data_IF_972415457088
#
_entry.id   IF_972415457088
#
_cell.length_a   1.000
_cell.length_b   1.000
_cell.length_c   1.000
_cell.angle_alpha   90.00
_cell.angle_beta   90.00
_cell.angle_gamma   90.00
#
_symmetry.space_group_name_H-M   'P 1'
#
loop_
_entity.id
_entity.type
_entity.pdbx_description
1 polymer ?
#
# COMPACT_ATOMS: atom_id res chain seq x y z
N UNK A 1 8.25 4.61 10.25
CA UNK A 1 7.16 3.54 9.75
C UNK A 1 7.41 3.26 8.47
N UNK A 2 6.79 2.15 8.06
CA UNK A 2 7.07 1.41 6.66
C UNK A 2 5.52 0.96 6.22
N UNK A 3 4.76 1.54 5.71
CA UNK A 3 3.65 1.00 5.30
C UNK A 3 3.53 -0.08 3.79
N UNK A 4 3.22 -1.05 4.39
CA UNK A 4 3.24 -2.04 3.24
C UNK A 4 1.99 -2.76 3.03
N UNK A 5 1.35 -4.03 2.20
CA UNK A 5 0.44 -4.88 2.25
C UNK A 5 0.96 -6.25 2.14
N UNK A 6 0.78 -7.43 2.09
CA UNK A 6 1.07 -8.49 2.11
C UNK A 6 1.88 -9.22 0.49
N UNK A 7 0.87 -8.50 -0.36
CA UNK A 7 1.88 -8.33 -1.90
C UNK A 7 3.19 -7.62 -1.76
N UNK A 8 3.25 -6.40 -1.49
CA UNK A 8 4.29 -5.48 -1.22
C UNK A 8 5.55 -6.23 0.11
N UNK A 9 5.42 -6.49 0.72
CA UNK A 9 5.95 -7.00 1.45
C UNK A 9 7.36 -7.52 1.13
N UNK A 10 8.84 -7.01 1.50
CA UNK A 10 10.02 -7.39 1.19
C UNK A 10 9.79 -9.46 2.06
N UNK A 11 10.60 -9.92 1.15
CA UNK A 11 10.66 -11.62 1.57
C UNK A 11 11.42 -11.12 2.92
N UNK A 12 12.67 -10.92 2.91
CA UNK A 12 13.56 -10.45 3.86
C UNK A 12 12.78 -9.19 4.28
N UNK A 13 12.84 -9.14 6.00
CA UNK A 13 12.39 -7.83 6.39
C UNK A 13 13.43 -6.63 6.78
N UNK A 14 14.34 -7.82 7.04
CA UNK A 14 16.15 -6.74 7.75
C UNK A 14 16.90 -6.29 6.76
N UNK A 15 16.27 -6.46 5.65
CA UNK A 15 17.27 -5.80 4.31
C UNK A 15 16.89 -4.28 4.05
N UNK A 16 15.90 -3.72 4.23
CA UNK A 16 15.10 -2.35 4.05
C UNK A 16 14.46 -1.58 5.29
N UNK A 17 14.77 -2.36 6.32
CA UNK A 17 14.36 -1.87 8.00
C UNK A 17 15.21 -1.89 8.82
N UNK A 18 15.52 -1.05 9.35
CA UNK A 18 15.52 -1.11 11.03
C UNK A 18 15.16 -1.61 11.87
N UNK A 19 16.07 -1.88 13.09
CA UNK A 19 15.31 -2.77 14.36
C UNK A 19 14.37 -2.24 15.26
N UNK A 20 13.97 -0.86 14.78
CA UNK A 20 12.73 -0.08 15.51
C UNK A 20 11.58 0.08 14.36
N UNK A 21 12.10 -0.47 12.84
CA UNK A 21 11.14 0.77 12.29
C UNK A 21 9.47 -0.20 12.19
N UNK A 22 8.42 0.12 12.87
CA UNK A 22 7.28 0.28 12.67
C UNK A 22 6.83 -0.42 11.31
N UNK A 23 6.62 -1.49 10.83
CA UNK A 23 5.28 -2.32 9.90
C UNK A 23 4.24 -1.79 9.89
N UNK A 24 3.73 -1.04 9.44
CA UNK A 24 2.04 -0.89 9.40
C UNK A 24 1.59 -1.64 8.47
N UNK A 25 0.40 -2.49 8.13
CA UNK A 25 -0.67 -2.89 7.57
C UNK A 25 -1.51 -2.24 7.01
N UNK A 26 -1.70 -1.93 5.66
CA UNK A 26 -2.48 -1.52 4.93
C UNK A 26 -3.16 -2.92 4.52
N UNK A 27 -4.42 -2.73 4.77
CA UNK A 27 -5.93 -3.93 4.47
C UNK A 27 -6.31 -3.41 3.36
N UNK A 28 -6.09 -4.35 2.43
CA UNK A 28 -7.78 -3.80 1.26
C UNK A 28 -8.71 -4.87 0.94
N UNK A 29 -8.25 -5.68 1.65
CA UNK A 29 -9.08 -7.14 1.86
C UNK A 29 -8.80 -8.04 2.97
N UNK A 30 -10.27 -8.34 2.96
CA UNK A 30 -9.86 -9.50 4.45
C UNK A 30 -9.35 -10.72 4.61
N UNK A 31 -8.42 -10.81 3.02
CA UNK A 31 -7.49 -11.85 2.91
C UNK A 31 -6.12 -10.94 3.51
N UNK A 32 -6.20 -10.12 3.98
CA UNK A 32 -4.60 -9.38 4.32
C UNK A 32 -4.54 -9.54 5.58
N UNK A 33 -5.68 -9.53 6.59
CA UNK A 33 -5.66 -9.91 7.90
C UNK A 33 -5.83 -11.42 7.87
N UNK A 34 -6.09 -12.11 7.17
CA UNK A 34 -5.75 -13.55 7.53
C UNK A 34 -4.70 -14.20 7.24
N UNK A 35 -3.62 -13.25 6.11
CA UNK A 35 -2.10 -13.70 5.88
C UNK A 35 -1.76 -12.83 7.15
N UNK A 36 -2.03 -11.66 7.97
CA UNK A 36 -0.81 -11.31 8.91
C UNK A 36 -0.97 -12.03 9.89
N UNK A 37 -2.63 -12.54 10.46
CA UNK A 37 -2.60 -13.27 11.57
C UNK A 37 -2.11 -15.04 11.33
N UNK A 38 -2.01 -15.46 10.14
CA UNK A 38 -1.48 -16.61 10.07
C UNK A 38 0.42 -16.27 10.22
N UNK A 39 1.31 -15.46 9.67
CA UNK A 39 2.29 -15.06 9.84
C UNK A 39 2.70 -14.73 11.08
N UNK A 40 1.70 -14.07 11.80
CA UNK A 40 2.27 -13.55 13.72
C UNK A 40 2.06 -14.89 14.75
N UNK A 41 0.84 -15.72 14.42
CA UNK A 41 0.37 -16.85 15.19
C UNK A 41 0.72 -18.44 14.58
N UNK A 42 2.00 -18.42 13.76
CA UNK A 42 2.15 -19.14 13.09
C UNK A 42 1.74 -20.60 12.53
N UNK A 43 0.32 -20.15 12.29
CA UNK A 43 -0.77 -20.94 11.41
C UNK A 43 -0.65 -21.52 9.84
N UNK A 44 -1.46 -22.47 9.96
CA UNK A 44 -1.11 -22.74 7.89
C UNK A 44 -1.15 -21.73 7.10
N UNK A 45 -0.49 -21.92 6.19
CA UNK A 45 0.34 -19.96 4.96
C UNK A 45 -1.00 -20.53 4.13
N UNK A 46 -1.11 -19.02 4.19
CA UNK A 46 -2.58 -18.79 2.92
C UNK A 46 -1.35 -18.47 1.45
N UNK A 47 -2.07 -19.25 0.64
CA UNK A 47 -1.20 -19.02 -0.62
C UNK A 47 -2.08 -18.66 -1.90
N UNK A 48 -3.71 -18.40 -1.53
CA UNK A 48 -4.32 -18.23 -2.64
C UNK A 48 -4.74 -16.67 -1.93
N UNK A 49 -5.56 -16.04 -2.99
CA UNK A 49 -6.36 -14.44 -2.98
C UNK A 49 -5.00 -13.55 -3.41
N UNK A 50 -4.06 -13.54 -3.26
CA UNK A 50 -3.22 -12.23 -4.00
C UNK A 50 -2.95 -12.37 -5.39
N UNK A 51 -2.54 -11.40 -6.13
CA UNK A 51 -2.41 -11.05 -7.55
C UNK A 51 -0.62 -11.56 -7.72
N UNK A 52 0.52 -11.04 -6.49
CA UNK A 52 1.45 -11.54 -6.75
C UNK A 52 1.66 -12.43 -5.32
N UNK A 53 2.36 -13.10 -4.74
CA UNK A 53 2.84 -14.46 -3.83
C UNK A 53 2.83 -13.18 -2.99
N UNK A 54 2.46 -13.40 -1.46
CA UNK A 54 3.20 -13.17 -0.25
C UNK A 54 4.60 -13.78 0.23
N UNK A 55 5.15 -13.65 1.19
CA UNK A 55 5.66 -14.01 2.15
C UNK A 55 5.39 -14.88 2.67
N UNK A 56 5.17 -16.25 2.40
CA UNK A 56 4.71 -17.90 3.29
C UNK A 56 5.73 -17.48 4.92
N UNK A 57 6.98 -17.28 4.64
CA UNK A 57 7.60 -17.26 6.26
C UNK A 57 8.33 -15.37 6.32
N UNK A 58 7.87 -15.41 7.60
CA UNK A 58 8.31 -13.81 7.07
C UNK A 58 8.72 -13.07 8.69
N UNK A 59 9.73 -13.11 9.15
CA UNK A 59 10.81 -12.89 10.26
C UNK A 59 10.66 -11.53 11.00
N UNK A 60 9.45 -11.47 11.48
CA UNK A 60 9.24 -9.42 11.85
C UNK A 60 8.86 -9.88 13.47
N UNK A 61 9.24 -8.87 14.38
CA UNK A 61 8.77 -8.81 15.36
C UNK A 61 7.25 -8.03 15.63
N UNK A 62 6.34 -8.63 16.14
CA UNK A 62 4.90 -8.74 16.62
C UNK A 62 4.85 -7.34 17.06
N UNK A 63 5.56 -6.86 17.98
CA UNK A 63 5.32 -5.79 18.60
C UNK A 63 5.88 -4.40 17.55
N UNK A 64 6.08 -4.85 16.52
CA UNK A 64 6.76 -3.72 15.38
C UNK A 64 5.17 -3.75 14.48
N UNK A 65 4.36 -4.25 14.43
CA UNK A 65 3.39 -4.00 13.36
C UNK A 65 2.44 -3.86 14.18
N UNK A 66 1.32 -3.22 13.35
CA UNK A 66 0.45 -2.09 13.56
C UNK A 66 -0.77 -2.19 12.21
N UNK A 67 -2.08 -1.76 12.86
CA UNK A 67 -2.77 -2.15 11.23
C UNK A 67 -3.27 -0.72 11.26
N UNK A 68 -3.23 -0.17 10.03
CA UNK A 68 -3.82 1.26 9.74
C UNK A 68 -5.30 0.92 10.18
N UNK A 69 -5.88 2.16 10.56
CA UNK A 69 -7.37 2.28 10.46
C UNK A 69 -7.69 2.55 9.39
N UNK A 70 -9.04 1.99 9.00
CA UNK A 70 -9.64 2.08 7.82
C UNK A 70 -10.19 3.69 7.50
N UNK A 71 -9.97 4.02 8.34
CA UNK A 71 -10.68 5.47 8.62
C UNK A 71 -9.60 6.51 7.89
N UNK A 72 -8.67 6.33 7.57
CA UNK A 72 -7.28 7.31 6.84
C UNK A 72 -7.93 6.66 5.34
N UNK A 73 -8.16 5.47 5.01
CA UNK A 73 -8.44 5.06 3.12
C UNK A 73 -9.95 5.83 3.03
N UNK A 74 -10.44 5.78 3.93
CA UNK A 74 -11.72 6.47 3.78
C UNK A 74 -11.47 8.36 3.38
N UNK A 75 -10.75 8.69 4.28
CA UNK A 75 -10.74 10.22 4.23
C UNK A 75 -9.64 10.58 3.29
N UNK A 76 -8.80 9.63 2.57
CA UNK A 76 -7.92 9.53 1.39
C UNK A 76 -9.08 9.33 0.61
N UNK A 77 -10.15 8.26 0.15
CA UNK A 77 -11.05 8.03 -0.72
C UNK A 77 -11.89 9.04 -0.95
N UNK A 78 -12.93 10.39 0.11
CA UNK A 78 -13.88 10.44 -0.13
C UNK A 78 -13.11 12.44 0.11
N UNK A 79 -12.58 12.14 1.08
CA UNK A 79 -11.79 13.68 0.82
C UNK A 79 -10.99 14.52 -0.15
N UNK A 80 -9.68 13.73 -0.48
CA UNK A 80 -8.93 13.73 -1.29
C UNK A 80 -9.30 13.44 -2.95
N UNK A 81 -9.91 12.20 -2.93
CA UNK A 81 -9.76 12.07 -4.37
C UNK A 81 -11.83 12.17 -4.93
N UNK A 82 -12.46 12.30 -3.65
CA UNK A 82 -14.06 12.57 -4.42
C UNK A 82 -14.67 11.11 -4.90
N UNK A 83 -14.07 9.92 -4.73
CA UNK A 83 -14.55 8.69 -4.59
C UNK A 83 -15.75 8.36 -4.28
N UNK A 84 -16.85 7.45 -5.22
CA UNK A 84 -18.09 7.08 -4.37
C UNK A 84 -17.83 6.01 -3.40
N UNK A 85 -18.83 6.02 -1.93
CA UNK A 85 -18.56 5.15 -1.21
C UNK A 85 -19.16 3.66 -1.81
N UNK A 86 -20.01 3.81 -2.66
CA UNK A 86 -20.86 2.55 -3.60
C UNK A 86 -20.25 2.71 -5.39
N UNK A 87 -19.33 1.74 -5.59
CA UNK A 87 -18.71 2.04 -6.55
C UNK A 87 -19.71 1.28 -7.62
N UNK A 88 -19.89 1.16 -8.86
CA UNK A 88 -20.35 0.29 -9.73
C UNK A 88 -19.73 -0.46 -10.46
N UNK A 89 -18.13 0.04 -10.76
CA UNK A 89 -16.98 -0.37 -12.01
C UNK A 89 -16.72 -2.20 -11.27
N UNK A 90 -16.80 -2.50 -12.27
CA UNK A 90 -15.84 -3.62 -11.86
C UNK A 90 -14.41 -3.60 -11.01
N UNK A 91 -13.59 -2.91 -11.57
CA UNK A 91 -12.52 -2.41 -10.72
C UNK A 91 -12.73 -1.20 -10.18
N UNK A 92 -12.81 -1.42 -8.78
CA UNK A 92 -12.81 -0.28 -7.89
C UNK A 92 -12.04 0.20 -7.60
N UNK A 93 -12.13 1.70 -8.04
CA UNK A 93 -10.92 2.65 -7.43
C UNK A 93 -10.43 2.59 -6.07
N UNK A 94 -9.64 3.02 -5.83
CA UNK A 94 -8.70 2.80 -4.30
C UNK A 94 -7.36 3.95 -4.11
N UNK A 95 -7.36 4.73 -3.14
CA UNK A 95 -6.30 5.51 -2.89
C UNK A 95 -4.85 4.62 -3.08
N UNK A 96 -3.91 4.96 -3.86
CA UNK A 96 -2.27 4.32 -3.64
C UNK A 96 -2.33 4.41 -2.10
N UNK A 97 -1.02 3.75 -1.61
CA UNK A 97 -0.29 3.22 -0.77
C UNK A 97 0.41 4.68 -0.64
N UNK A 98 0.67 5.02 -1.46
CA UNK A 98 1.67 6.68 -1.18
C UNK A 98 0.70 7.93 -0.85
N UNK A 99 -0.53 7.73 -1.44
CA UNK A 99 -1.41 9.05 -1.18
C UNK A 99 -2.17 8.39 0.70
N UNK A 100 -2.46 7.25 0.76
CA UNK A 100 -2.72 6.84 1.93
C UNK A 100 -1.78 7.33 3.02
N UNK A 101 -0.25 7.47 2.86
CA UNK A 101 0.99 7.24 3.65
C UNK A 101 0.86 8.78 4.13
N UNK A 102 0.60 10.12 2.77
CA UNK A 102 0.39 11.48 2.97
C UNK A 102 -1.20 11.55 3.82
N UNK A 103 -1.70 11.16 3.51
CA UNK A 103 -3.08 11.40 4.60
C UNK A 103 -2.86 11.03 6.38
N UNK A 104 -1.76 10.26 6.10
CA UNK A 104 -1.57 9.67 7.41
C UNK A 104 -0.84 10.40 8.07
N UNK A 105 0.46 10.95 7.53
CA UNK A 105 0.90 12.17 7.92
C UNK A 105 0.56 13.26 8.02
N UNK A 106 -0.44 13.58 7.54
CA UNK A 106 -1.04 15.12 7.46
C UNK A 106 -1.96 14.96 9.10
N UNK A 107 -2.36 13.78 9.29
CA UNK A 107 -2.78 13.82 10.72
C UNK A 107 -2.00 13.55 11.51
N UNK A 108 -0.79 13.22 11.53
CA UNK A 108 0.15 12.67 12.67
C UNK A 108 0.98 13.68 12.61
N UNK A 109 1.80 14.09 11.81
CA UNK A 109 2.77 15.61 11.94
C UNK A 109 2.34 16.91 11.67
N UNK A 110 2.77 17.99 12.55
CA UNK A 110 2.62 19.23 12.23
C UNK A 110 3.54 20.01 10.93
N UNK A 111 4.19 19.16 10.47
CA UNK A 111 4.77 19.89 9.23
C UNK A 111 5.36 18.46 8.30
N UNK A 112 5.14 18.02 6.71
CA UNK A 112 5.25 16.88 5.83
C UNK A 112 5.80 17.12 5.12
N UNK A 113 7.00 16.88 4.58
CA UNK A 113 7.54 16.97 3.11
C UNK A 113 7.49 15.57 2.66
N UNK A 114 7.57 15.79 0.94
CA UNK A 114 7.03 15.10 0.30
C UNK A 114 8.15 14.44 -0.69
N UNK A 115 8.56 13.35 -0.66
CA UNK A 115 9.73 12.85 -1.83
C UNK A 115 9.22 11.39 -2.39
N UNK A 116 9.68 11.59 -3.66
CA UNK A 116 9.14 10.65 -4.60
C UNK A 116 7.84 10.23 -4.90
N UNK A 117 7.05 11.00 -4.39
CA UNK A 117 5.65 11.18 -5.17
C UNK A 117 5.24 11.55 -6.51
N UNK A 118 4.29 11.06 -7.03
CA UNK A 118 4.27 11.89 -8.79
C UNK A 118 4.00 10.56 -9.71
N UNK A 119 3.56 10.69 -10.34
CA UNK A 119 3.41 9.99 -11.55
C UNK A 119 3.68 10.53 -13.02
N UNK A 120 4.53 9.59 -14.08
CA UNK A 120 4.73 10.30 -15.21
C UNK A 120 3.25 10.33 -15.88
N UNK A 121 3.25 10.58 -17.17
CA UNK A 121 2.06 11.08 -17.86
C UNK A 121 1.38 9.66 -17.99
N UNK A 122 0.09 9.58 -17.77
CA UNK A 122 -0.61 8.40 -18.25
C UNK A 122 -0.74 7.66 -19.45
N UNK A 123 -0.25 8.25 -20.43
CA UNK A 123 -0.06 7.99 -22.13
C UNK A 123 1.33 7.50 -22.03
N UNK A 124 2.19 8.14 -21.11
CA UNK A 124 3.64 7.07 -21.45
C UNK A 124 3.84 5.60 -20.38
N UNK A 125 3.03 5.17 -21.11
CA UNK A 125 3.35 3.79 -20.56
C UNK A 125 4.30 2.93 -20.30
N UNK A 126 5.60 3.20 -21.31
CA UNK A 126 6.82 2.92 -21.07
C UNK A 126 8.06 3.48 -19.70
N UNK A 127 7.50 5.07 -19.81
CA UNK A 127 8.49 5.62 -18.31
C UNK A 127 8.34 4.74 -16.94
N UNK A 128 9.35 4.28 -16.66
CA UNK A 128 9.76 4.21 -14.96
C UNK A 128 8.47 5.16 -14.01
N UNK A 129 8.70 3.89 -12.85
CA UNK A 129 8.14 4.50 -12.14
C UNK A 129 8.35 4.58 -10.54
N UNK A 130 9.67 3.81 -10.32
CA UNK A 130 10.17 3.29 -9.51
C UNK A 130 12.18 4.09 -9.61
N UNK A 131 12.73 4.73 -8.62
CA UNK A 131 13.82 5.17 -8.53
C UNK A 131 14.85 4.21 -8.42
N UNK A 132 14.95 2.93 -8.32
CA UNK A 132 15.68 1.88 -8.18
C UNK A 132 15.51 0.48 -8.85
N UNK A 133 14.40 0.36 -9.89
CA UNK A 133 14.14 -0.86 -10.68
C UNK A 133 13.68 -0.11 -11.53
N UNK A 134 13.57 -0.83 -12.71
CA UNK A 134 12.99 -0.38 -14.29
C UNK A 134 11.64 -0.83 -14.67
N UNK A 135 10.91 -0.94 -13.45
CA UNK A 135 9.64 -1.15 -13.81
C UNK A 135 8.14 -0.13 -14.09
N UNK A 136 7.69 -0.52 -15.26
CA UNK A 136 7.03 0.83 -16.00
C UNK A 136 5.91 1.36 -15.21
N UNK A 137 5.30 2.11 -15.71
CA UNK A 137 3.49 2.64 -15.58
C UNK A 137 2.88 1.62 -16.32
N UNK A 138 3.16 0.61 -17.10
CA UNK A 138 2.42 -0.07 -17.67
C UNK A 138 2.39 -1.33 -16.52
N UNK A 139 2.45 -1.36 -15.99
CA UNK A 139 2.70 -2.54 -14.52
C UNK A 139 1.50 -2.07 -13.68
N UNK A 140 1.14 -0.58 -13.67
CA UNK A 140 -0.39 -0.77 -12.66
C UNK A 140 -1.59 -0.41 -13.25
N UNK A 141 -1.49 -1.18 -14.85
CA UNK A 141 -2.73 -1.26 -15.95
C UNK A 141 -4.05 -1.83 -14.86
N UNK A 142 -5.05 -1.80 -14.51
CA UNK A 142 -5.85 -2.48 -14.15
C UNK A 142 -5.50 -2.29 -12.42
N UNK A 143 -4.92 -1.86 -12.01
CA UNK A 143 -4.79 -1.85 -10.18
C UNK A 143 -5.88 -1.01 -9.72
N UNK A 144 -7.04 -0.27 -10.19
CA UNK A 144 -7.59 0.43 -9.35
C UNK A 144 -7.24 1.99 -9.06
N UNK A 145 -6.02 2.29 -9.14
CA UNK A 145 -5.05 3.67 -9.04
C UNK A 145 -5.56 4.70 -9.91
N UNK A 146 -6.09 5.89 -9.75
CA UNK A 146 -5.87 6.64 -10.47
C UNK A 146 -4.89 7.97 -10.14
N UNK A 147 -3.78 7.39 -10.78
CA UNK A 147 -2.68 8.47 -10.46
C UNK A 147 -2.60 9.97 -10.63
N UNK A 148 -3.30 10.00 -11.93
CA UNK A 148 -3.29 11.41 -12.51
C UNK A 148 -4.52 12.37 -11.48
N UNK A 149 -5.23 11.73 -11.39
CA UNK A 149 -5.66 12.50 -10.11
C UNK A 149 -5.47 12.56 -8.60
N UNK A 150 -4.57 11.75 -8.26
CA UNK A 150 -4.14 11.31 -6.85
C UNK A 150 -2.26 12.70 -7.24
N UNK A 151 -2.09 12.74 -8.38
CA UNK A 151 -0.98 14.07 -8.28
C UNK A 151 -1.40 15.34 -8.41
N UNK A 152 -2.82 15.32 -8.68
CA UNK A 152 -3.98 16.56 -8.13
C UNK A 152 -4.22 17.22 -7.23
N UNK A 153 -4.60 15.87 -5.91
CA UNK A 153 -5.46 16.08 -5.24
C UNK A 153 -4.06 16.63 -4.15
#
# INVERSE_FOLDING_TARGET
>A
MRLFYPESAHFDPKVENNPDTLLVLVAFKAMDFHWIETILSDKKRVRKGFWKQPPLIWDVNPKQIRILNPFFMEIAADKLLSLPMQQPRKIKQKPTTGLLAITLALHLCDLVHIAGFGYPDAYNKKQTIHYYEQITLKSMAGSGHNVSQEALA
#
